data_IF_122895916056
#
_entry.id   IF_122895916056
#
_cell.length_a   1.000
_cell.length_b   1.000
_cell.length_c   1.000
_cell.angle_alpha   90.00
_cell.angle_beta   90.00
_cell.angle_gamma   90.00
#
_symmetry.space_group_name_H-M   'P 1'
#
loop_
_entity.id
_entity.type
_entity.pdbx_description
1 polymer ?
#
# COMPACT_ATOMS: atom_id res chain seq x y z
N UNK A 1 -24.32 13.20 10.84
CA UNK A 1 -23.15 12.60 11.68
C UNK A 1 -21.88 13.20 10.79
N UNK A 2 -20.87 13.41 11.68
CA UNK A 2 -20.01 13.57 10.80
C UNK A 2 -19.27 11.93 10.68
N UNK A 3 -18.47 11.83 8.81
CA UNK A 3 -18.09 10.49 8.51
C UNK A 3 -17.38 9.67 9.37
N UNK A 4 -17.99 8.77 9.51
CA UNK A 4 -17.28 7.62 10.04
C UNK A 4 -16.51 6.79 9.46
N UNK A 5 -15.32 7.57 9.15
CA UNK A 5 -14.60 7.06 8.35
C UNK A 5 -14.12 5.56 9.00
N UNK A 6 -13.52 5.88 10.20
CA UNK A 6 -12.96 4.76 11.12
C UNK A 6 -13.41 3.58 11.20
N UNK A 7 -15.25 3.73 11.73
CA UNK A 7 -16.15 2.55 11.60
C UNK A 7 -16.49 1.84 9.93
N UNK A 8 -16.14 2.83 9.00
CA UNK A 8 -16.10 2.44 7.11
C UNK A 8 -15.08 1.36 7.37
N UNK A 9 -13.59 1.69 7.54
CA UNK A 9 -12.74 1.24 7.57
C UNK A 9 -12.12 -0.14 8.30
N UNK A 10 -12.89 0.08 9.52
CA UNK A 10 -12.89 -0.92 10.37
C UNK A 10 -13.86 -2.14 9.77
N UNK A 11 -14.97 -2.03 9.53
CA UNK A 11 -16.05 -3.41 8.95
C UNK A 11 -15.08 -3.56 7.31
N UNK A 12 -14.35 -3.13 6.82
CA UNK A 12 -13.82 -3.65 5.43
C UNK A 12 -12.76 -4.44 5.87
N UNK A 13 -11.86 -4.03 7.07
CA UNK A 13 -10.77 -4.93 7.28
C UNK A 13 -11.28 -6.30 8.04
N UNK A 14 -12.84 -6.28 8.62
CA UNK A 14 -13.23 -6.96 9.36
C UNK A 14 -13.73 -7.73 7.90
N UNK A 15 -14.48 -7.82 7.26
CA UNK A 15 -14.87 -8.56 6.15
C UNK A 15 -14.25 -8.83 5.31
N UNK A 16 -13.62 -8.47 4.71
CA UNK A 16 -12.22 -8.84 3.43
C UNK A 16 -11.13 -9.52 4.08
N UNK A 17 -10.82 -10.49 3.12
CA UNK A 17 -9.40 -11.13 2.82
C UNK A 17 -8.27 -9.58 2.32
N UNK A 18 -6.86 -9.71 2.84
CA UNK A 18 -6.26 -8.72 2.36
C UNK A 18 -6.36 -9.00 0.69
N UNK A 19 -6.20 -9.79 0.10
CA UNK A 19 -6.21 -10.04 -1.42
C UNK A 19 -8.14 -9.53 -2.22
N UNK A 20 -8.76 -9.33 -1.05
CA UNK A 20 -10.63 -9.51 -1.87
C UNK A 20 -10.74 -7.53 -1.87
N UNK A 21 -9.56 -6.74 -1.65
CA UNK A 21 -9.62 -5.50 -1.74
C UNK A 21 -9.04 -4.84 -2.94
N UNK A 22 -9.78 -3.43 -3.70
CA UNK A 22 -9.86 -3.63 -5.07
C UNK A 22 -8.18 -3.01 -5.08
N UNK A 23 -7.15 -2.39 -3.96
CA UNK A 23 -5.75 -1.69 -3.51
C UNK A 23 -5.20 -3.08 -3.81
N UNK A 24 -5.44 -4.11 -3.29
CA UNK A 24 -4.44 -4.98 -3.10
C UNK A 24 -3.70 -5.68 -4.65
N UNK A 25 -2.79 -5.76 -4.58
CA UNK A 25 -1.76 -6.38 -5.82
C UNK A 25 -0.65 -6.96 -5.45
N UNK A 26 -0.72 -8.48 -5.84
CA UNK A 26 0.35 -9.26 -5.33
C UNK A 26 1.95 -8.75 -5.64
N UNK A 27 1.73 -7.58 -6.69
CA UNK A 27 2.73 -7.17 -7.65
C UNK A 27 2.77 -6.48 -7.58
N UNK A 28 3.04 -4.80 -6.93
CA UNK A 28 2.47 -3.47 -7.29
C UNK A 28 3.07 -2.63 -8.13
N UNK A 29 3.47 -2.91 -9.61
CA UNK A 29 4.36 -3.27 -10.81
C UNK A 29 4.16 -1.51 -10.65
N UNK A 30 3.08 -1.07 -11.09
CA UNK A 30 3.26 0.63 -11.36
C UNK A 30 4.03 1.57 -10.68
N UNK A 31 3.53 0.89 -9.31
CA UNK A 31 3.76 1.49 -8.25
C UNK A 31 5.41 1.86 -8.18
N UNK A 32 5.95 0.82 -7.93
CA UNK A 32 7.26 0.43 -8.02
C UNK A 32 8.02 1.16 -9.37
N UNK A 33 7.48 0.86 -10.43
CA UNK A 33 8.14 1.82 -11.87
C UNK A 33 8.28 2.85 -11.73
N UNK A 34 7.01 3.70 -10.75
CA UNK A 34 7.35 5.03 -10.63
C UNK A 34 8.15 5.45 -9.38
N UNK A 35 8.19 4.47 -8.69
CA UNK A 35 9.26 5.08 -7.30
C UNK A 35 10.92 5.12 -8.32
N UNK A 36 11.04 4.24 -9.06
CA UNK A 36 12.21 4.15 -10.01
C UNK A 36 12.45 4.99 -10.86
N UNK A 37 11.32 5.44 -11.27
CA UNK A 37 11.46 7.08 -11.99
C UNK A 37 11.37 8.22 -11.59
N UNK A 38 11.21 7.88 -10.13
CA UNK A 38 11.88 9.44 -9.36
C UNK A 38 13.08 9.43 -9.34
N UNK A 39 13.88 8.46 -9.37
CA UNK A 39 15.62 8.70 -9.24
C UNK A 39 16.04 8.55 -7.79
N UNK A 40 14.95 8.70 -6.96
CA UNK A 40 15.78 8.36 -5.30
C UNK A 40 16.25 6.83 -5.41
N UNK A 41 17.42 7.29 -4.66
CA UNK A 41 18.54 6.18 -3.99
C UNK A 41 17.70 4.99 -3.08
N UNK A 42 18.37 4.04 -3.52
CA UNK A 42 17.06 2.88 -2.47
C UNK A 42 18.13 2.75 -1.59
N UNK A 43 18.41 3.94 -0.75
CA UNK A 43 18.72 4.11 0.71
C UNK A 43 17.65 5.70 1.20
N UNK A 44 17.45 5.70 0.31
CA UNK A 44 15.94 7.06 0.36
C UNK A 44 14.85 6.87 1.23
N UNK A 45 14.45 7.74 2.07
CA UNK A 45 13.91 7.12 3.28
C UNK A 45 12.61 7.55 2.52
N UNK A 46 11.57 6.78 2.57
CA UNK A 46 9.96 6.22 2.37
C UNK A 46 9.26 6.44 3.23
N UNK A 47 7.82 7.02 3.13
CA UNK A 47 6.31 7.17 3.77
C UNK A 47 5.51 6.14 2.96
N UNK A 48 5.23 5.38 3.78
CA UNK A 48 4.19 4.93 3.10
C UNK A 48 2.74 5.05 4.03
N UNK A 49 2.01 6.08 3.47
CA UNK A 49 0.63 6.78 4.34
C UNK A 49 -0.49 5.94 3.83
N UNK A 50 -1.06 5.06 4.62
CA UNK A 50 -2.18 4.52 4.04
C UNK A 50 -2.27 3.30 3.63
N UNK A 51 -0.73 2.31 3.47
CA UNK A 51 -0.78 1.03 2.82
C UNK A 51 -1.55 0.00 2.57
N UNK A 52 -2.28 0.09 3.69
CA UNK A 52 -3.62 -1.04 4.61
C UNK A 52 -3.00 -2.49 4.04
N UNK A 53 -3.93 -2.84 2.91
CA UNK A 53 -3.74 -4.50 2.76
C UNK A 53 -2.44 -4.68 1.43
N UNK A 54 -1.79 -3.17 1.33
CA UNK A 54 -0.57 -3.25 0.21
C UNK A 54 0.54 -4.02 0.53
N UNK A 55 1.00 -4.08 -0.39
CA UNK A 55 2.39 -5.36 -0.07
C UNK A 55 3.57 -4.25 -0.87
N UNK A 56 3.46 -3.32 -1.02
CA UNK A 56 4.80 -2.22 -2.04
C UNK A 56 5.80 -2.21 -0.63
N UNK A 57 5.38 -2.15 0.62
CA UNK A 57 6.91 -2.13 1.34
C UNK A 57 7.32 -2.86 1.26
N UNK A 58 7.04 -4.28 1.37
CA UNK A 58 7.66 -5.66 1.19
C UNK A 58 8.83 -5.57 0.12
N UNK A 59 7.92 -5.36 -1.45
CA UNK A 59 8.67 -5.10 -2.65
C UNK A 59 9.47 -4.22 -2.65
N UNK A 60 9.45 -3.17 -2.12
CA UNK A 60 10.81 -2.41 -1.91
C UNK A 60 11.85 -2.77 -0.75
N UNK A 61 11.37 -3.48 0.34
CA UNK A 61 12.50 -4.13 1.40
C UNK A 61 13.72 -5.25 0.31
N UNK A 62 12.66 -5.98 -0.06
CA UNK A 62 13.41 -7.10 -0.82
C UNK A 62 14.27 -6.84 -2.36
N UNK A 63 13.59 -5.31 -2.46
CA UNK A 63 14.78 -4.82 -3.80
C UNK A 63 15.91 -4.11 -3.02
N UNK A 64 16.21 -4.02 -1.93
CA UNK A 64 17.53 -3.45 -0.99
C UNK A 64 17.22 -1.98 -0.86
#
# INVERSE_FOLDING_TARGET
MPDDRAGHWQRVYETKDADAVSWYQAHPRLSLELIELSGVGKRARLIDAGGGASVLVDHLLAAG
#
